data_IF_733955373709
#
_entry.id   IF_733955373709
#
_cell.length_a   1.000
_cell.length_b   1.000
_cell.length_c   1.000
_cell.angle_alpha   90.00
_cell.angle_beta   90.00
_cell.angle_gamma   90.00
#
_symmetry.space_group_name_H-M   'P 1'
#
loop_
_entity.id
_entity.type
_entity.pdbx_description
1 polymer ?
#
# COMPACT_ATOMS: atom_id res chain seq x y z
N UNK A 1 11.45 -5.49 0.93
CA UNK A 1 11.11 -4.52 1.75
C UNK A 1 11.99 -3.82 1.93
N UNK A 2 11.05 -2.30 1.94
CA UNK A 2 11.71 -0.94 2.07
C UNK A 2 11.56 0.28 3.79
N UNK A 3 9.96 -1.11 4.44
CA UNK A 3 9.60 -0.82 5.52
C UNK A 3 10.55 0.10 6.36
N UNK A 4 12.15 -0.37 6.86
CA UNK A 4 12.61 0.25 8.45
C UNK A 4 13.25 1.51 7.32
N UNK A 5 13.06 1.43 6.14
CA UNK A 5 14.56 2.35 5.56
C UNK A 5 13.54 3.67 5.16
N UNK A 6 12.43 3.62 5.22
CA UNK A 6 10.80 4.63 4.93
C UNK A 6 11.04 6.26 5.73
N UNK A 7 10.78 5.51 6.88
CA UNK A 7 10.84 6.63 8.15
C UNK A 7 12.57 7.20 8.27
N UNK A 8 13.55 6.71 7.93
CA UNK A 8 14.73 7.06 7.89
C UNK A 8 15.06 8.14 6.76
N UNK A 9 14.55 7.58 5.54
CA UNK A 9 14.51 8.43 4.46
C UNK A 9 13.71 9.98 4.56
N UNK A 10 12.71 9.68 4.74
CA UNK A 10 11.71 10.83 5.34
C UNK A 10 12.48 11.74 6.94
N UNK A 11 12.81 11.01 7.90
CA UNK A 11 14.16 12.13 8.60
C UNK A 11 15.35 12.49 8.37
N UNK A 12 15.87 11.97 7.91
CA UNK A 12 17.13 12.22 7.42
C UNK A 12 17.32 13.01 6.13
N UNK A 13 16.86 12.74 4.94
CA UNK A 13 16.61 12.87 3.81
C UNK A 13 16.26 14.11 3.30
N UNK A 14 14.75 14.06 3.52
CA UNK A 14 13.53 14.81 3.78
C UNK A 14 13.07 15.90 4.65
N UNK A 15 13.99 15.94 6.15
CA UNK A 15 13.71 16.52 7.10
C UNK A 15 12.21 16.64 7.76
N UNK A 16 11.54 15.54 7.41
CA UNK A 16 10.07 15.17 7.88
C UNK A 16 10.10 15.15 9.16
N UNK A 17 9.24 15.98 10.14
CA UNK A 17 9.15 15.36 11.53
C UNK A 17 8.35 13.86 11.67
N UNK A 18 8.62 13.85 13.26
CA UNK A 18 8.26 12.57 13.22
C UNK A 18 6.50 12.50 13.35
N UNK A 19 5.63 13.05 13.91
CA UNK A 19 4.09 13.63 13.71
C UNK A 19 3.77 13.46 12.37
N UNK A 20 4.47 13.89 11.50
CA UNK A 20 4.31 13.70 9.70
C UNK A 20 4.80 12.38 9.67
N UNK A 21 5.70 11.59 9.59
CA UNK A 21 5.97 10.53 9.52
C UNK A 21 4.53 9.62 10.28
N UNK A 22 4.10 9.41 11.05
CA UNK A 22 3.68 8.68 12.15
C UNK A 22 1.91 9.23 11.16
N UNK A 23 1.46 10.40 10.67
CA UNK A 23 0.44 10.89 10.19
C UNK A 23 0.49 9.66 8.62
N UNK A 24 1.48 9.76 7.91
CA UNK A 24 1.84 9.20 6.48
C UNK A 24 1.50 8.07 6.84
N UNK A 25 1.81 7.12 7.95
CA UNK A 25 2.18 5.65 8.21
C UNK A 25 0.81 5.16 8.23
N UNK A 26 0.21 6.17 9.26
CA UNK A 26 -1.31 6.35 9.86
C UNK A 26 -2.33 5.96 8.70
N UNK A 27 -2.27 7.12 8.06
CA UNK A 27 -3.09 7.44 7.46
C UNK A 27 -2.66 6.22 5.50
N UNK A 28 -1.52 5.53 5.35
CA UNK A 28 -1.49 4.36 4.76
C UNK A 28 -2.19 3.28 5.18
N UNK A 29 -2.29 2.82 6.65
CA UNK A 29 -2.03 1.55 7.02
C UNK A 29 -3.85 1.40 7.38
N UNK A 30 -4.09 2.85 7.34
CA UNK A 30 -5.82 2.60 8.03
C UNK A 30 -6.72 2.53 6.22
N UNK A 31 -5.78 3.24 5.07
CA UNK A 31 -6.14 2.40 3.77
C UNK A 31 -6.54 1.34 3.20
N UNK A 32 -5.42 0.78 3.57
CA UNK A 32 -4.90 -0.58 3.09
C UNK A 32 -6.09 -1.62 3.95
N UNK A 33 -6.24 -1.06 5.30
CA UNK A 33 -7.20 -2.02 6.30
C UNK A 33 -8.68 -1.61 5.39
N UNK A 34 -8.76 -0.56 5.24
CA UNK A 34 -10.16 -0.15 4.66
C UNK A 34 -10.28 -1.19 3.80
N UNK A 35 -9.87 -0.86 2.45
CA UNK A 35 -9.56 -1.62 1.11
C UNK A 35 -9.69 -3.05 1.80
N UNK A 36 -8.96 -3.69 2.14
CA UNK A 36 -8.49 -5.01 2.72
C UNK A 36 -9.73 -5.48 3.49
N UNK A 37 -11.02 -5.38 3.51
CA UNK A 37 -12.26 -5.31 4.12
C UNK A 37 -13.16 -5.32 2.79
N UNK A 38 -13.21 -4.06 2.13
CA UNK A 38 -14.12 -3.90 0.91
C UNK A 38 -13.85 -5.28 -0.53
N UNK A 39 -12.15 -5.13 -0.36
CA UNK A 39 -11.23 -6.04 -1.76
C UNK A 39 -12.10 -7.62 -1.21
N UNK A 40 -12.35 -7.69 -0.10
CA UNK A 40 -12.50 -9.20 0.45
C UNK A 40 -14.27 -9.57 0.06
N UNK A 41 -14.58 -8.40 0.46
CA UNK A 41 -16.18 -8.67 0.51
C UNK A 41 -16.51 -9.52 -1.03
N UNK A 42 -15.62 -8.35 -1.73
CA UNK A 42 -16.05 -7.72 -2.85
C UNK A 42 -15.41 -9.26 -4.01
N UNK A 43 -14.48 -9.78 -3.38
CA UNK A 43 -14.09 -10.63 -4.23
C UNK A 43 -14.89 -11.84 -3.78
N UNK A 44 -15.43 -12.59 -2.71
CA UNK A 44 -16.30 -13.32 -2.09
C UNK A 44 -16.93 -13.57 -2.94
N UNK A 45 -17.66 -11.97 -3.10
CA UNK A 45 -19.09 -11.94 -3.78
C UNK A 45 -19.23 -12.27 -5.32
N UNK A 46 -17.81 -12.30 -5.97
CA UNK A 46 -17.87 -11.81 -7.29
C UNK A 46 -17.34 -13.54 -7.89
N UNK A 47 -16.42 -13.64 -6.62
CA UNK A 47 -15.96 -15.67 -6.79
C UNK A 47 -14.70 -15.39 -7.69
N UNK A 48 -14.70 -14.45 -8.66
CA UNK A 48 -13.08 -14.68 -9.00
C UNK A 48 -11.86 -13.51 -8.80
N UNK A 49 -11.04 -14.45 -7.63
CA UNK A 49 -10.08 -13.03 -6.70
C UNK A 49 -8.89 -13.02 -7.76
N UNK A 50 -8.59 -13.68 -8.74
CA UNK A 50 -7.43 -13.14 -9.48
C UNK A 50 -6.84 -12.27 -10.22
N UNK A 51 -8.00 -11.32 -11.01
CA UNK A 51 -7.46 -10.04 -10.85
C UNK A 51 -7.66 -9.37 -9.89
N UNK A 52 -8.56 -9.09 -9.01
CA UNK A 52 -8.08 -8.27 -8.17
C UNK A 52 -6.46 -8.23 -7.64
N UNK A 53 -6.34 -9.78 -7.13
CA UNK A 53 -4.53 -9.61 -7.02
C UNK A 53 -3.53 -9.66 -7.91
N UNK A 54 -3.92 -9.41 -8.83
CA UNK A 54 -3.09 -9.10 -10.22
C UNK A 54 -2.90 -7.77 -10.40
N UNK A 55 -4.76 -6.87 -9.90
CA UNK A 55 -4.12 -5.36 -10.10
C UNK A 55 -3.69 -5.06 -8.90
N UNK A 56 -3.65 -5.34 -7.63
CA UNK A 56 -2.99 -4.74 -6.34
C UNK A 56 -1.93 -4.91 -6.44
N UNK A 57 -1.15 -6.09 -7.26
CA UNK A 57 0.29 -5.87 -7.04
C UNK A 57 0.76 -5.21 -7.99
N UNK A 58 0.11 -4.77 -9.00
CA UNK A 58 0.03 -4.31 -10.81
C UNK A 58 0.57 -2.89 -10.39
N UNK A 59 -0.25 -2.44 -9.55
CA UNK A 59 -0.30 -0.98 -9.07
C UNK A 59 0.65 -0.87 -7.59
N UNK A 60 1.00 -1.45 -6.68
CA UNK A 60 2.08 -1.99 -5.62
C UNK A 60 3.54 -1.46 -6.89
N UNK A 61 3.37 -2.40 -7.39
CA UNK A 61 4.94 -2.75 -8.12
C UNK A 61 4.91 -1.36 -9.31
N UNK A 62 4.11 -0.48 -10.03
CA UNK A 62 4.16 0.43 -10.57
C UNK A 62 4.37 1.73 -9.51
N UNK A 63 3.85 1.90 -8.70
CA UNK A 63 4.28 2.81 -7.90
C UNK A 63 5.54 2.98 -6.73
N UNK A 64 5.75 2.09 -6.23
CA UNK A 64 7.18 2.03 -5.50
C UNK A 64 8.50 2.67 -6.33
N UNK A 65 8.77 2.88 -7.61
CA UNK A 65 10.42 2.97 -7.94
C UNK A 65 9.95 4.58 -7.98
N UNK A 66 8.44 5.37 -7.92
CA UNK A 66 8.26 6.97 -7.89
C UNK A 66 9.37 7.15 -6.70
N UNK A 67 8.87 6.66 -5.34
CA UNK A 67 9.63 6.64 -4.33
C UNK A 67 11.12 7.19 -4.31
N UNK A 68 12.12 6.71 -5.49
CA UNK A 68 13.43 6.68 -5.30
C UNK A 68 13.72 8.11 -6.17
N UNK A 69 12.22 8.89 -6.39
CA UNK A 69 12.36 9.86 -7.15
C UNK A 69 12.26 11.08 -6.52
N UNK A 70 11.01 11.14 -5.07
CA UNK A 70 10.95 11.58 -4.66
C UNK A 70 11.54 12.71 -3.76
N UNK A 71 11.15 13.84 -3.81
CA UNK A 71 11.62 15.20 -3.50
C UNK A 71 11.28 15.88 -2.33
N UNK A 72 10.13 15.96 -1.80
CA UNK A 72 9.35 16.21 -0.64
C UNK A 72 8.45 15.35 -0.47
N UNK A 73 8.47 14.84 1.45
CA UNK A 73 7.88 14.27 2.83
C UNK A 73 6.10 14.13 2.00
N UNK A 74 5.09 15.22 0.89
CA UNK A 74 3.78 15.23 0.63
C UNK A 74 4.20 14.13 -0.47
N UNK A 75 5.22 14.37 -1.65
CA UNK A 75 5.27 13.10 -2.33
C UNK A 75 5.38 11.44 -1.93
N UNK A 76 6.04 11.59 -0.89
CA UNK A 76 5.99 10.47 -0.09
C UNK A 76 4.48 9.68 0.09
N UNK A 77 3.76 10.90 0.55
CA UNK A 77 2.59 10.17 0.85
C UNK A 77 1.68 10.06 0.42
N UNK A 78 1.52 10.94 -1.31
CA UNK A 78 0.96 10.04 -2.07
C UNK A 78 1.05 9.01 -2.70
N UNK A 79 2.68 8.77 -2.53
CA UNK A 79 3.47 7.11 -3.21
C UNK A 79 2.57 6.13 -2.38
N UNK A 80 2.61 6.76 -1.16
CA UNK A 80 2.47 5.33 -0.51
C UNK A 80 1.30 4.97 -0.06
N UNK A 81 0.24 5.87 -0.07
CA UNK A 81 -1.06 5.76 -0.07
C UNK A 81 -1.60 5.10 -1.48
N UNK A 82 -0.94 5.29 -2.05
CA UNK A 82 -1.20 4.49 -3.57
C UNK A 82 -0.69 3.09 -3.26
N UNK A 83 0.77 2.41 -2.94
CA UNK A 83 0.76 1.36 -3.03
C UNK A 83 0.19 0.65 -1.64
N UNK A 84 -0.07 1.05 -0.70
CA UNK A 84 -1.30 0.87 0.29
C UNK A 84 -2.17 0.26 -0.32
N UNK A 85 -2.97 1.43 -1.37
CA UNK A 85 -4.13 0.75 -2.34
C UNK A 85 -3.77 -0.95 -2.77
N UNK A 86 -2.82 -0.59 -3.39
CA UNK A 86 -2.36 -1.72 -4.14
C UNK A 86 -2.17 -3.11 -3.00
N UNK A 87 -1.47 -2.62 -1.85
CA UNK A 87 -1.86 -3.73 -0.89
C UNK A 87 -3.19 -4.05 -0.13
N UNK A 88 -4.10 -3.42 0.17
CA UNK A 88 -5.24 -3.52 0.24
C UNK A 88 -6.44 -4.52 -1.08
N UNK A 89 -5.98 -4.36 -1.82
CA UNK A 89 -6.95 -4.74 -3.14
C UNK A 89 -6.10 -6.44 -3.02
N UNK A 90 -5.00 -6.52 -3.24
CA UNK A 90 -4.44 -7.85 -3.17
C UNK A 90 -4.25 -8.65 -2.03
N UNK A 91 -4.42 -8.23 -0.76
CA UNK A 91 -4.47 -9.20 0.46
C UNK A 91 -4.86 -10.20 0.65
N UNK A 92 -6.43 -9.49 0.90
CA UNK A 92 -7.67 -10.63 1.44
C UNK A 92 -7.89 -11.62 0.48
N UNK A 93 -8.11 -11.30 -0.95
CA UNK A 93 -8.50 -12.00 -2.32
C UNK A 93 -7.04 -13.12 -2.55
N UNK A 94 -6.13 -12.64 -2.28
CA UNK A 94 -4.84 -13.34 -2.43
C UNK A 94 -5.03 -14.82 -1.48
N UNK A 95 -5.13 -14.41 -0.04
CA UNK A 95 -5.08 -15.52 1.07
C UNK A 95 -5.91 -16.03 1.28
N UNK A 96 -7.42 -15.80 0.39
CA UNK A 96 -9.05 -16.47 -0.18
C UNK A 96 -8.25 -17.46 -0.86
N UNK A 97 -7.73 -16.85 -2.44
CA UNK A 97 -7.21 -17.64 -3.52
C UNK A 97 -6.35 -19.09 -3.12
N UNK A 98 -5.26 -18.65 -2.02
CA UNK A 98 -4.51 -19.93 -1.42
C UNK A 98 -4.88 -20.93 -0.62
N UNK A 99 -6.44 -20.19 -0.03
CA UNK A 99 -7.34 -21.27 0.67
C UNK A 99 -8.03 -22.40 0.31
N UNK A 100 -8.09 -21.56 -1.21
CA UNK A 100 -9.18 -22.65 -2.09
C UNK A 100 -8.31 -23.61 -3.11
N UNK A 101 -6.92 -22.92 -3.39
CA UNK A 101 -5.95 -24.15 -3.90
C UNK A 101 -5.53 -25.51 -3.28
#
# INVERSE_FOLDING_TARGET
>A
MIYPLLPLFLSSVLGANASFIGAIEGFAESTAALLKLFSGWWSDKVGKRKPLVVLGYGLASFVRPFTAIAQTATQVLAIRVTDRVGKGLRSSPRDALLADS
#
